data_IF_485683091072
#
_entry.id   IF_485683091072
#
_cell.length_a   1.000
_cell.length_b   1.000
_cell.length_c   1.000
_cell.angle_alpha   90.00
_cell.angle_beta   90.00
_cell.angle_gamma   90.00
#
_symmetry.space_group_name_H-M   'P 1'
#
loop_
_entity.id
_entity.type
_entity.pdbx_description
1 polymer ?
#
# COMPACT_ATOMS: atom_id res chain seq x y z
N UNK A 1 -17.79 29.88 6.75
CA UNK A 1 -18.14 28.29 7.02
C UNK A 1 -16.42 27.94 7.52
N UNK A 2 -16.07 27.68 8.63
CA UNK A 2 -14.64 27.37 8.64
C UNK A 2 -14.51 25.53 8.17
N UNK A 3 -13.77 25.54 7.17
CA UNK A 3 -13.20 24.29 6.60
C UNK A 3 -13.63 23.03 7.40
N UNK A 4 -13.83 22.56 7.46
CA UNK A 4 -13.27 21.11 8.62
C UNK A 4 -12.66 20.50 7.66
N UNK A 5 -11.22 20.83 7.92
CA UNK A 5 -10.04 19.94 7.38
C UNK A 5 -10.14 18.58 7.99
N UNK A 6 -10.60 17.37 7.05
CA UNK A 6 -10.73 16.16 7.21
C UNK A 6 -9.24 15.90 8.37
N UNK A 7 -8.89 15.40 9.12
CA UNK A 7 -7.81 14.88 9.88
C UNK A 7 -7.23 13.69 8.76
N UNK A 8 -5.98 13.77 8.29
CA UNK A 8 -5.19 12.68 7.69
C UNK A 8 -5.48 11.37 8.52
N UNK A 9 -5.30 10.22 7.45
CA UNK A 9 -5.09 9.20 8.19
C UNK A 9 -4.50 8.38 8.61
N UNK A 10 -3.93 7.84 9.80
CA UNK A 10 -2.54 7.86 10.26
C UNK A 10 -2.17 6.10 9.94
N UNK A 11 -1.57 6.04 9.11
CA UNK A 11 -1.16 4.49 8.68
C UNK A 11 0.20 4.25 8.97
N UNK A 12 0.11 3.27 9.59
CA UNK A 12 1.48 2.70 10.43
C UNK A 12 1.67 1.21 9.82
N UNK A 13 3.14 0.62 10.08
CA UNK A 13 3.76 -0.51 9.73
C UNK A 13 3.43 -1.43 10.79
N UNK A 14 3.13 -2.87 9.97
CA UNK A 14 2.62 -4.09 10.99
C UNK A 14 3.41 -5.28 10.64
N UNK A 15 4.48 -5.36 10.85
CA UNK A 15 5.49 -6.27 10.00
C UNK A 15 4.90 -7.89 10.77
N UNK A 16 4.44 -8.05 12.38
CA UNK A 16 3.76 -9.19 12.77
C UNK A 16 2.42 -8.86 13.68
N UNK A 17 2.11 -9.37 14.84
CA UNK A 17 1.25 -9.60 15.69
C UNK A 17 1.45 -8.67 16.55
N UNK A 18 2.36 -8.60 17.04
CA UNK A 18 2.88 -7.75 18.20
C UNK A 18 2.62 -6.28 17.58
N UNK A 19 3.35 -6.28 16.57
CA UNK A 19 3.90 -4.27 15.98
C UNK A 19 2.26 -4.18 15.37
N UNK A 20 1.33 -5.05 15.26
CA UNK A 20 -0.02 -4.58 14.89
C UNK A 20 -0.49 -4.08 16.00
N UNK A 21 -0.53 -5.09 17.41
CA UNK A 21 -1.19 -4.52 18.47
C UNK A 21 -0.39 -3.47 18.73
N UNK A 22 0.83 -2.71 18.86
CA UNK A 22 0.88 -1.78 19.07
C UNK A 22 1.07 -0.49 18.24
N UNK A 23 0.68 -1.10 17.07
CA UNK A 23 0.23 0.11 15.99
C UNK A 23 -1.40 0.58 16.07
N UNK A 24 -2.24 0.14 16.87
CA UNK A 24 -3.41 -0.13 17.31
C UNK A 24 -3.66 0.79 18.38
N UNK A 25 -3.16 0.28 19.50
CA UNK A 25 -2.32 0.82 20.72
C UNK A 25 -2.42 2.37 20.68
N UNK A 26 -0.99 2.58 19.87
CA UNK A 26 -0.82 4.04 19.65
C UNK A 26 -1.80 5.42 18.63
N UNK A 27 -2.98 4.23 18.26
CA UNK A 27 -4.05 4.92 17.55
C UNK A 27 -3.48 5.36 16.14
N UNK A 28 -3.19 4.08 15.38
CA UNK A 28 -3.44 3.73 13.87
C UNK A 28 -4.99 3.89 13.57
N UNK A 29 -5.25 4.47 12.50
CA UNK A 29 -6.28 4.45 12.10
C UNK A 29 -6.23 3.59 10.56
N UNK A 30 -4.81 2.82 10.45
CA UNK A 30 -4.96 2.28 9.10
C UNK A 30 -3.31 1.44 9.41
N UNK A 31 -3.36 -0.07 9.11
CA UNK A 31 -1.79 -0.39 8.88
C UNK A 31 -1.38 -0.77 7.59
N UNK A 32 -0.13 -1.06 7.40
CA UNK A 32 0.35 -2.03 6.07
C UNK A 32 0.78 -3.21 7.07
N UNK A 33 0.35 -4.45 6.06
CA UNK A 33 1.19 -5.67 6.24
C UNK A 33 1.58 -5.63 5.23
N UNK A 34 2.34 -7.14 5.57
CA UNK A 34 2.93 -8.24 3.75
C UNK A 34 2.71 -9.48 3.94
N UNK A 35 2.38 -10.18 3.75
CA UNK A 35 2.23 -11.98 3.26
C UNK A 35 4.00 -12.31 3.21
N UNK A 36 3.70 -13.49 3.05
CA UNK A 36 5.07 -14.13 3.21
C UNK A 36 5.86 -14.66 1.83
N UNK A 37 4.73 -13.78 0.42
CA UNK A 37 4.31 -13.65 -0.55
C UNK A 37 4.27 -12.14 -1.58
N UNK A 38 5.38 -11.85 -2.42
CA UNK A 38 5.26 -10.70 -3.66
C UNK A 38 5.44 -9.31 -2.36
N UNK A 39 5.78 -9.46 -1.13
CA UNK A 39 6.39 -8.18 -0.56
C UNK A 39 7.62 -8.00 -0.71
N UNK A 40 8.47 -6.93 -0.97
CA UNK A 40 10.03 -6.24 -0.81
C UNK A 40 10.23 -6.75 0.49
N UNK A 41 10.16 -6.88 0.87
CA UNK A 41 10.91 -7.43 2.33
C UNK A 41 10.60 -8.97 2.97
N UNK A 42 10.95 -9.71 2.08
CA UNK A 42 10.38 -11.03 2.80
C UNK A 42 11.25 -11.55 4.19
N UNK A 43 12.17 -11.07 3.97
CA UNK A 43 13.28 -11.46 5.48
C UNK A 43 12.52 -10.63 6.18
N UNK A 44 11.79 -9.21 6.60
CA UNK A 44 11.26 -8.63 7.69
C UNK A 44 9.99 -9.82 8.15
N UNK A 45 9.44 -9.40 9.51
CA UNK A 45 8.60 -10.35 10.02
C UNK A 45 7.09 -10.10 8.74
N UNK A 46 6.57 -11.52 8.45
CA UNK A 46 5.12 -10.98 7.40
C UNK A 46 4.41 -12.06 8.15
N UNK A 47 2.97 -11.73 7.93
CA UNK A 47 1.60 -12.95 8.00
C UNK A 47 2.30 -13.87 7.46
N UNK A 48 1.74 -15.07 8.05
CA UNK A 48 1.52 -16.67 7.37
C UNK A 48 0.15 -16.29 6.82
N UNK A 49 -0.16 -17.25 5.69
CA UNK A 49 -1.72 -17.14 5.76
C UNK A 49 -2.67 -17.61 6.31
N UNK A 50 -2.38 -18.29 7.27
CA UNK A 50 -3.24 -18.63 8.61
C UNK A 50 -3.38 -17.38 9.52
N UNK A 51 -2.27 -16.78 9.64
CA UNK A 51 -2.15 -15.43 10.81
C UNK A 51 -2.84 -14.37 10.17
N UNK A 52 -2.98 -14.00 8.72
CA UNK A 52 -3.43 -12.65 7.48
C UNK A 52 -5.32 -12.88 8.42
N UNK A 53 -5.86 -13.57 8.53
CA UNK A 53 -7.22 -13.77 8.62
C UNK A 53 -7.62 -13.23 10.10
N UNK A 54 -6.55 -13.80 11.28
CA UNK A 54 -6.38 -13.35 12.80
C UNK A 54 -6.35 -11.64 12.50
N UNK A 55 -5.29 -11.32 11.76
CA UNK A 55 -4.46 -10.15 12.07
C UNK A 55 -5.64 -9.37 11.22
N UNK A 56 -6.23 -9.66 10.50
CA UNK A 56 -7.44 -8.54 9.86
C UNK A 56 -8.31 -8.80 10.59
N UNK A 57 -8.90 -9.21 11.26
CA UNK A 57 -9.88 -9.49 12.35
C UNK A 57 -9.97 -8.54 14.06
N UNK A 58 -8.51 -8.82 14.37
CA UNK A 58 -8.34 -7.67 15.31
C UNK A 58 -7.97 -6.38 15.05
N UNK A 59 -6.98 -5.94 13.65
CA UNK A 59 -7.75 -4.97 13.68
C UNK A 59 -9.51 -4.06 12.97
N UNK A 60 -9.73 -4.64 12.61
CA UNK A 60 -11.27 -4.28 12.51
C UNK A 60 -12.15 -4.10 13.70
N UNK A 61 -12.00 -5.08 14.60
CA UNK A 61 -12.78 -5.42 15.72
C UNK A 61 -12.28 -4.26 16.84
N UNK A 62 -10.73 -3.47 16.21
CA UNK A 62 -10.77 -1.75 16.74
C UNK A 62 -10.89 -0.76 15.62
N UNK A 63 -11.69 -0.91 15.00
CA UNK A 63 -11.65 0.14 13.74
C UNK A 63 -10.94 0.63 13.27
N UNK A 64 -9.52 -0.87 12.83
CA UNK A 64 -7.98 -0.19 11.76
C UNK A 64 -8.60 -0.73 10.36
N UNK A 65 -8.07 -0.01 9.83
CA UNK A 65 -7.87 -0.46 8.08
C UNK A 65 -6.57 -1.08 7.90
N UNK A 66 -7.07 -2.63 6.92
CA UNK A 66 -5.79 -3.29 6.52
C UNK A 66 -5.67 -3.06 5.39
N UNK A 67 -4.00 -2.82 5.15
CA UNK A 67 -3.47 -2.85 3.69
C UNK A 67 -2.51 -3.60 3.43
N UNK A 68 -2.99 -4.70 2.36
CA UNK A 68 -1.49 -5.62 2.35
C UNK A 68 -0.96 -5.00 1.16
N UNK A 69 0.43 -5.05 1.20
CA UNK A 69 2.04 -5.07 -0.24
C UNK A 69 1.95 -6.28 -0.60
N UNK A 70 1.73 -5.64 -1.91
CA UNK A 70 2.12 -6.78 -3.25
C UNK A 70 2.99 -5.61 -4.12
N UNK A 71 4.23 -5.25 -3.35
CA UNK A 71 4.71 -4.31 -3.98
C UNK A 71 5.93 -4.83 -5.04
N UNK A 72 6.37 -5.92 -4.61
CA UNK A 72 7.27 -6.16 -6.09
C UNK A 72 6.96 -6.05 -7.31
N UNK A 73 7.89 -6.45 -8.42
CA UNK A 73 7.84 -6.49 -9.81
C UNK A 73 7.89 -8.13 -10.31
N UNK A 74 6.50 -8.63 -10.25
CA UNK A 74 6.93 -10.32 -10.32
C UNK A 74 6.74 -10.68 -12.24
N UNK A 75 7.77 -11.68 -11.88
CA UNK A 75 8.48 -11.95 -13.44
C UNK A 75 7.10 -12.80 -13.78
N UNK A 76 7.34 -13.35 -15.39
CA UNK A 76 6.26 -13.91 -15.95
C UNK A 76 5.74 -15.54 -15.11
N UNK A 77 6.68 -15.86 -14.58
CA UNK A 77 6.80 -17.53 -13.91
C UNK A 77 6.30 -17.04 -12.43
N UNK A 78 6.35 -15.62 -12.13
CA UNK A 78 5.82 -15.62 -10.49
C UNK A 78 4.36 -15.29 -10.57
N UNK A 79 4.40 -14.40 -11.64
CA UNK A 79 2.53 -13.82 -11.85
C UNK A 79 1.33 -15.27 -12.08
N UNK A 80 1.90 -16.10 -12.38
CA UNK A 80 0.79 -16.93 -12.58
C UNK A 80 0.36 -17.39 -10.98
N UNK A 81 1.23 -17.40 -9.92
CA UNK A 81 0.79 -17.68 -8.78
C UNK A 81 -0.26 -16.17 -8.05
N UNK A 82 -0.10 -15.33 -8.68
CA UNK A 82 -0.72 -14.17 -8.00
C UNK A 82 -2.40 -14.35 -7.47
N UNK A 83 -3.19 -15.06 -8.95
CA UNK A 83 -4.68 -15.12 -8.45
C UNK A 83 -5.05 -15.60 -7.79
N UNK A 84 -4.26 -16.80 -7.26
CA UNK A 84 -4.73 -17.31 -5.59
C UNK A 84 -4.55 -16.71 -4.54
N UNK A 85 -3.54 -15.68 -4.46
CA UNK A 85 -3.04 -14.79 -3.70
C UNK A 85 -3.65 -14.11 -3.19
N UNK A 86 -3.92 -13.37 -4.19
CA UNK A 86 -5.42 -12.32 -4.04
C UNK A 86 -6.63 -12.41 -3.94
N UNK A 87 -6.97 -13.43 -4.27
CA UNK A 87 -8.11 -14.44 -3.77
C UNK A 87 -7.97 -14.75 -2.27
N UNK A 88 -7.05 -14.78 -1.79
CA UNK A 88 -6.98 -15.38 0.17
C UNK A 88 -7.23 -13.56 0.46
N UNK A 89 -6.93 -12.80 0.01
CA UNK A 89 -6.41 -11.59 0.57
C UNK A 89 -7.47 -11.20 0.44
N UNK A 90 -8.56 -11.05 -0.57
CA UNK A 90 -9.85 -10.75 -0.28
C UNK A 90 -11.01 -11.70 0.18
N UNK A 91 -10.68 -12.56 0.38
CA UNK A 91 -11.46 -13.42 1.06
C UNK A 91 -11.49 -13.09 3.00
N UNK A 92 -9.86 -12.41 3.26
CA UNK A 92 -9.52 -12.38 4.43
C UNK A 92 -9.84 -11.10 4.93
N UNK A 93 -10.21 -10.38 4.10
CA UNK A 93 -11.21 -9.24 4.14
C UNK A 93 -10.08 -8.01 4.51
N UNK A 94 -8.72 -8.18 3.45
CA UNK A 94 -7.88 -6.97 3.12
C UNK A 94 -8.71 -5.45 2.87
N UNK A 95 -8.46 -4.31 3.56
CA UNK A 95 -9.56 -3.33 2.75
C UNK A 95 -8.75 -2.57 1.52
N UNK A 96 -7.30 -2.91 1.14
CA UNK A 96 -6.45 -2.18 0.41
C UNK A 96 -5.54 -3.23 0.10
N UNK A 97 -5.04 -3.11 -1.31
CA UNK A 97 -3.88 -3.87 -1.99
C UNK A 97 -3.32 -2.59 -2.42
N UNK A 98 -1.81 -2.75 -1.84
CA UNK A 98 -1.07 -1.70 -2.46
C UNK A 98 0.08 -2.49 -3.22
N UNK A 99 -0.14 -1.94 -4.51
CA UNK A 99 0.87 -2.19 -5.61
C UNK A 99 2.45 -1.71 -6.48
N UNK A 100 2.81 -2.19 -7.31
CA UNK A 100 3.35 -1.47 -8.22
C UNK A 100 3.75 -1.40 -9.53
N UNK A 101 3.39 -2.84 -9.74
CA UNK A 101 2.86 -3.29 -11.00
C UNK A 101 1.89 -3.11 -11.43
N UNK A 102 1.58 -2.93 -12.88
CA UNK A 102 0.30 -2.99 -13.54
C UNK A 102 0.00 -4.06 -14.12
N UNK A 103 0.65 -5.31 -14.41
CA UNK A 103 0.21 -6.30 -14.39
C UNK A 103 -0.60 -7.07 -13.28
N UNK A 104 0.07 -6.76 -12.02
CA UNK A 104 -0.53 -6.99 -10.61
C UNK A 104 -1.77 -6.43 -10.17
N UNK A 105 -1.84 -4.78 -10.49
CA UNK A 105 -2.43 -3.90 -10.22
C UNK A 105 -4.13 -4.54 -11.12
N UNK A 106 -3.79 -5.49 -12.33
CA UNK A 106 -4.71 -5.25 -13.19
C UNK A 106 -5.57 -7.11 -12.78
N UNK A 107 -4.68 -7.47 -12.19
CA UNK A 107 -5.38 -9.51 -11.39
C UNK A 107 -5.87 -8.29 -10.05
N UNK A 108 -5.25 -7.86 -9.29
CA UNK A 108 -6.13 -7.46 -7.80
C UNK A 108 -7.32 -6.74 -8.31
N UNK A 109 -7.55 -5.70 -9.36
CA UNK A 109 -9.04 -5.56 -9.74
C UNK A 109 -9.89 -6.58 -10.11
N UNK A 110 -9.07 -7.93 -10.40
CA UNK A 110 -9.89 -8.86 -11.34
C UNK A 110 -10.73 -10.51 -9.70
N UNK A 111 -9.19 -10.70 -9.11
CA UNK A 111 -9.45 -11.60 -8.34
C UNK A 111 -9.44 -10.78 -6.71
N UNK A 112 -9.37 -9.85 -6.67
CA UNK A 112 -9.62 -9.23 -4.98
C UNK A 112 -10.61 -7.89 -5.89
N UNK A 113 -11.74 -7.97 -6.02
CA UNK A 113 -12.84 -6.96 -6.34
C UNK A 113 -13.39 -6.19 -5.11
N UNK A 114 -13.44 -6.42 -3.63
CA UNK A 114 -13.46 -6.04 -2.49
C UNK A 114 -12.25 -5.34 -1.96
N UNK A 115 -11.20 -5.33 -2.70
CA UNK A 115 -9.96 -4.32 -2.11
C UNK A 115 -9.88 -3.32 -2.88
N UNK A 116 -9.54 -2.56 -2.33
CA UNK A 116 -9.45 -1.06 -2.83
C UNK A 116 -8.04 -1.29 -3.44
N UNK A 117 -7.66 -0.81 -4.63
CA UNK A 117 -6.57 -0.87 -5.29
C UNK A 117 -5.41 0.19 -4.90
N UNK A 118 -4.23 0.45 -3.94
CA UNK A 118 -3.25 1.46 -3.64
C UNK A 118 -2.05 1.77 -4.73
N UNK A 119 -1.66 2.86 -5.35
CA UNK A 119 -0.23 2.53 -6.04
C UNK A 119 0.67 2.91 -4.78
N UNK A 120 1.78 1.93 -4.92
CA UNK A 120 2.87 1.90 -4.02
C UNK A 120 3.67 3.13 -4.59
N UNK A 121 4.88 3.37 -3.62
CA UNK A 121 5.85 4.54 -3.60
C UNK A 121 6.76 4.21 -4.75
N UNK A 122 6.84 3.05 -4.97
CA UNK A 122 7.72 1.87 -6.12
C UNK A 122 7.42 1.98 -7.11
N UNK A 123 5.69 2.67 -7.17
CA UNK A 123 5.66 3.16 -8.88
C UNK A 123 6.42 4.74 -9.15
N UNK A 124 6.84 5.25 -8.46
CA UNK A 124 7.45 6.12 -8.45
C UNK A 124 7.23 7.55 -8.64
N UNK A 125 5.76 7.81 -8.67
CA UNK A 125 4.83 8.89 -8.40
C UNK A 125 4.94 10.07 -8.21
N UNK A 126 5.53 11.10 -9.30
CA UNK A 126 6.50 12.03 -8.54
C UNK A 126 5.31 13.21 -9.31
N UNK A 127 4.48 13.47 -9.93
CA UNK A 127 3.51 14.52 -10.14
C UNK A 127 2.10 14.09 -10.83
N UNK A 128 1.32 15.29 -11.06
CA UNK A 128 0.18 14.74 -11.10
C UNK A 128 -0.56 14.18 -12.50
N UNK A 129 0.34 14.09 -13.55
CA UNK A 129 -0.32 13.36 -14.79
C UNK A 129 -0.05 11.85 -14.35
N UNK A 130 1.02 11.27 -14.15
CA UNK A 130 1.25 10.07 -13.23
C UNK A 130 -0.20 9.56 -12.29
N UNK A 131 -0.11 10.38 -11.74
CA UNK A 131 -1.48 10.32 -10.49
C UNK A 131 -2.48 9.85 -11.14
N UNK A 132 -3.26 10.81 -12.41
CA UNK A 132 -4.24 10.89 -13.16
C UNK A 132 -4.50 9.80 -13.83
N UNK A 133 -3.16 9.01 -14.83
CA UNK A 133 -3.31 8.27 -15.42
C UNK A 133 -3.82 6.81 -14.42
N UNK A 134 -2.89 7.08 -13.22
CA UNK A 134 -3.37 5.73 -12.33
C UNK A 134 -4.88 5.89 -11.90
N UNK A 135 -5.34 6.85 -11.62
CA UNK A 135 -6.72 6.98 -11.46
C UNK A 135 -7.56 6.73 -11.98
N UNK A 136 -7.34 7.14 -13.37
CA UNK A 136 -8.55 6.44 -14.49
C UNK A 136 -8.36 5.23 -15.22
N UNK A 137 -7.18 4.52 -14.52
CA UNK A 137 -7.46 2.73 -14.89
C UNK A 137 -7.55 2.41 -13.46
N UNK A 138 -8.05 3.29 -11.97
CA UNK A 138 -9.21 2.31 -11.51
C UNK A 138 -8.29 2.80 -10.14
N UNK A 139 -7.07 3.53 -9.75
CA UNK A 139 -6.70 3.26 -8.81
C UNK A 139 -7.19 4.35 -7.36
N UNK A 140 -7.78 3.95 -6.38
CA UNK A 140 -8.67 4.75 -5.45
C UNK A 140 -7.58 5.53 -4.44
N UNK A 141 -6.10 5.20 -4.46
CA UNK A 141 -4.97 5.70 -3.38
C UNK A 141 -3.50 5.84 -4.45
N UNK A 142 -2.81 7.03 -4.50
CA UNK A 142 -1.73 6.93 -4.36
C UNK A 142 -0.40 7.48 -3.48
N UNK A 143 0.43 6.27 -3.24
CA UNK A 143 1.26 6.53 -2.69
C UNK A 143 2.67 7.40 -3.04
N UNK A 144 2.87 9.01 -2.50
CA UNK A 144 4.08 9.81 -3.79
C UNK A 144 5.12 9.03 -3.24
N UNK A 145 6.40 9.78 -4.43
CA UNK A 145 7.55 9.27 -4.54
C UNK A 145 8.12 10.34 -2.82
N UNK A 146 9.18 10.06 -2.16
CA UNK A 146 9.85 10.47 -1.00
C UNK A 146 10.18 11.55 -1.16
N UNK A 147 11.05 12.33 -2.56
CA UNK A 147 11.84 13.19 -2.71
C UNK A 147 10.74 14.44 -2.61
N UNK A 148 9.35 14.39 -2.90
CA UNK A 148 9.00 15.45 -3.04
C UNK A 148 8.65 16.37 -1.58
N UNK A 149 8.78 17.78 -2.84
CA UNK A 149 8.54 18.95 -1.54
C UNK A 149 7.04 19.21 -1.37
N UNK A 150 6.67 20.09 -0.28
CA UNK A 150 5.45 19.93 -0.15
C UNK A 150 4.95 20.78 -0.56
N UNK A 151 5.36 21.90 -1.96
CA UNK A 151 4.87 23.02 -2.52
C UNK A 151 4.33 21.35 -3.78
N UNK A 152 5.39 20.67 -4.31
CA UNK A 152 4.70 19.60 -5.37
C UNK A 152 3.86 18.77 -5.06
N UNK A 153 3.60 18.35 -3.49
CA UNK A 153 2.21 17.48 -3.05
C UNK A 153 1.04 18.13 -3.62
N UNK A 154 1.05 20.18 -3.14
CA UNK A 154 -0.04 20.23 -2.86
C UNK A 154 -0.42 20.40 -4.55
N UNK A 155 0.79 20.74 -5.20
CA UNK A 155 0.59 21.19 -6.98
C UNK A 155 -0.56 19.53 -7.25
N UNK A 156 0.11 18.79 -6.90
CA UNK A 156 -0.61 17.36 -7.45
C UNK A 156 -1.52 17.05 -6.88
N UNK A 157 -2.01 17.77 -5.43
CA UNK A 157 -3.55 17.40 -4.93
C UNK A 157 -4.23 18.67 -5.94
N UNK A 158 -3.74 19.28 -5.80
CA UNK A 158 -4.61 20.60 -6.63
C UNK A 158 -5.21 20.06 -8.34
N UNK A 159 -4.27 19.17 -8.82
CA UNK A 159 -4.82 18.96 -10.02
C UNK A 159 -4.88 17.55 -10.10
N UNK A 160 -5.28 16.62 -9.30
CA UNK A 160 -5.74 15.58 -9.39
C UNK A 160 -7.37 15.59 -8.85
N UNK A 161 -8.31 14.53 -8.58
CA UNK A 161 -9.85 14.73 -8.45
C UNK A 161 -9.72 14.17 -7.16
N UNK A 162 -10.46 14.85 -6.11
CA UNK A 162 -10.50 15.10 -5.02
C UNK A 162 -10.88 14.00 -4.57
N UNK A 163 -11.51 12.88 -4.93
CA UNK A 163 -12.03 11.76 -4.54
C UNK A 163 -10.51 10.81 -5.02
N UNK A 164 -9.50 11.05 -5.41
CA UNK A 164 -8.25 10.17 -5.39
C UNK A 164 -7.77 10.71 -4.27
N UNK A 165 -7.36 9.49 -3.32
CA UNK A 165 -6.66 9.79 -2.03
C UNK A 165 -4.77 9.90 -2.25
N UNK A 166 -4.39 10.68 -1.67
CA UNK A 166 -3.28 10.90 -1.69
C UNK A 166 -2.35 10.59 -0.26
N UNK A 167 -1.30 9.47 -0.36
CA UNK A 167 -0.76 9.52 0.55
C UNK A 167 0.88 9.85 0.43
N UNK A 168 1.55 10.14 1.55
CA UNK A 168 2.68 10.74 2.08
C UNK A 168 3.74 9.91 3.15
N UNK A 169 4.60 9.34 2.45
CA UNK A 169 5.70 9.37 4.13
C UNK A 169 6.21 10.46 5.04
N UNK A 170 5.95 10.45 6.24
CA UNK A 170 6.17 11.63 7.15
C UNK A 170 7.07 11.25 8.25
N UNK A 171 7.28 10.13 8.61
CA UNK A 171 8.36 9.24 9.43
C UNK A 171 8.69 7.62 8.93
N UNK A 172 10.21 7.63 9.41
CA UNK A 172 10.55 6.32 8.84
C UNK A 172 11.57 6.08 8.69
N UNK A 173 12.85 4.68 8.54
CA UNK A 173 14.06 5.16 7.73
C UNK A 173 13.70 4.90 5.98
N UNK A 174 14.33 5.73 5.42
CA UNK A 174 14.50 6.51 4.31
C UNK A 174 15.40 5.58 3.17
N UNK A 175 15.54 4.80 2.38
CA UNK A 175 16.38 4.45 1.58
C UNK A 175 17.17 5.55 0.67
N UNK A 176 18.54 5.41 0.50
CA UNK A 176 19.30 6.41 0.01
C UNK A 176 18.78 6.80 -1.60
N UNK A 177 18.32 5.58 -2.05
CA UNK A 177 18.31 5.55 -3.59
C UNK A 177 16.78 6.16 -3.53
N UNK A 178 16.63 6.53 -4.88
CA UNK A 178 15.44 7.40 -5.34
C UNK A 178 14.07 5.84 -5.31
N UNK A 179 12.98 6.71 -5.11
CA UNK A 179 11.60 5.76 -4.80
C UNK A 179 11.47 4.46 -6.16
N UNK A 180 11.23 3.84 -6.22
CA UNK A 180 11.34 2.67 -6.79
C UNK A 180 12.05 2.32 -7.65
N UNK A 181 14.04 3.00 -7.39
CA UNK A 181 14.70 2.78 -8.21
C UNK A 181 16.00 2.19 -7.68
N UNK A 182 15.93 1.55 -6.19
CA UNK A 182 16.80 0.94 -5.57
C UNK A 182 16.88 -0.62 -6.33
N UNK A 183 18.05 -0.59 -6.87
CA UNK A 183 18.60 -2.18 -7.60
C UNK A 183 19.03 -3.11 -6.49
N UNK A 184 19.84 -2.25 -5.16
CA UNK A 184 20.42 -3.31 -4.22
C UNK A 184 19.21 -4.13 -3.53
N UNK A 185 17.66 -3.72 -3.58
CA UNK A 185 16.79 -5.03 -3.24
C UNK A 185 16.67 -5.71 -3.56
N UNK A 186 16.41 -6.01 -4.54
CA UNK A 186 16.88 -6.85 -6.03
C UNK A 186 17.89 -7.61 -6.21
N UNK A 187 19.03 -7.27 -5.88
CA UNK A 187 20.31 -8.01 -5.74
C UNK A 187 20.48 -9.02 -4.33
N UNK A 188 20.31 -8.60 -3.18
CA UNK A 188 20.54 -8.98 -2.01
C UNK A 188 18.78 -9.76 -1.31
N UNK A 189 18.12 -9.69 -2.69
CA UNK A 189 16.74 -10.91 -1.85
C UNK A 189 16.63 -11.49 -3.07
#
# INVERSE_FOLDING_TARGET
>A
MADKRKTPELLAPAGDMERLKMAVLYGADAVYLAGTSFGMRAFAGNFAPEELKTAVDFAHAHGVAVHCTINTMPRSGEIDHLPEHLERLNDAGVDAIIVADLGAFTLAGKYAPNCKRHISTQASISNYVTANAWYDLGASRVILARELSLEEIRTIREKTPADLEIEAFVHGAMCVSYSGRCLLSNYMT
#
